data_IF_879946126628
#
_entry.id   IF_879946126628
#
_cell.length_a   1.000
_cell.length_b   1.000
_cell.length_c   1.000
_cell.angle_alpha   90.00
_cell.angle_beta   90.00
_cell.angle_gamma   90.00
#
_symmetry.space_group_name_H-M   'P 1'
#
loop_
_entity.id
_entity.type
_entity.pdbx_description
1 polymer ?
#
# COMPACT_ATOMS: atom_id res chain seq x y z
N UNK A 1 2.21 17.52 -5.62
CA UNK A 1 1.34 16.29 -4.10
C UNK A 1 2.37 15.77 -3.93
N UNK A 2 3.22 15.38 -2.91
CA UNK A 2 4.15 14.72 -2.20
C UNK A 2 2.98 13.11 -2.52
N UNK A 3 3.89 12.49 -3.38
CA UNK A 3 3.40 11.28 -3.42
C UNK A 3 4.26 10.29 -2.34
N UNK A 4 3.71 10.19 -1.20
CA UNK A 4 4.87 9.90 0.04
C UNK A 4 4.14 8.15 0.21
N UNK A 5 4.70 7.06 -0.10
CA UNK A 5 4.36 5.77 0.44
C UNK A 5 4.24 5.46 1.86
N UNK A 6 3.78 4.58 2.90
CA UNK A 6 4.20 4.16 4.46
C UNK A 6 3.76 2.72 4.31
N UNK A 7 5.34 2.51 5.07
CA UNK A 7 5.27 1.07 5.99
C UNK A 7 4.68 1.23 7.22
N UNK A 8 3.62 1.02 7.59
CA UNK A 8 3.24 1.49 9.01
C UNK A 8 3.45 2.97 8.87
N UNK A 9 4.31 2.67 9.88
CA UNK A 9 4.82 4.77 10.83
C UNK A 9 5.82 5.07 10.00
N UNK A 10 6.51 4.78 8.72
CA UNK A 10 7.90 4.93 8.44
C UNK A 10 7.52 5.44 6.85
N UNK A 11 7.53 6.37 6.87
CA UNK A 11 7.40 7.01 4.79
C UNK A 11 8.86 6.24 4.19
N UNK A 12 8.84 5.58 3.45
CA UNK A 12 9.02 4.72 2.31
C UNK A 12 9.70 5.10 0.83
N UNK A 13 10.82 5.47 0.42
CA UNK A 13 10.91 5.60 -0.91
C UNK A 13 10.66 5.09 -2.09
N UNK A 14 9.88 4.72 -3.12
CA UNK A 14 9.02 4.20 -3.99
C UNK A 14 10.29 3.22 -4.58
N UNK A 15 11.73 3.99 -4.94
CA UNK A 15 12.58 2.68 -5.19
C UNK A 15 13.02 1.73 -4.11
N UNK A 16 13.15 1.88 -2.84
CA UNK A 16 13.42 0.94 -2.08
C UNK A 16 11.97 0.25 -1.55
N UNK A 17 10.88 0.09 -1.73
CA UNK A 17 9.65 -0.52 -1.02
C UNK A 17 9.84 -1.86 -1.23
N UNK A 18 10.24 -2.76 -2.88
CA UNK A 18 10.30 -4.11 -2.88
C UNK A 18 11.83 -4.45 -1.98
N UNK A 19 12.93 -3.59 -1.90
CA UNK A 19 13.73 -4.33 -0.94
C UNK A 19 12.93 -4.11 0.56
N UNK A 20 12.48 -3.90 0.95
CA UNK A 20 12.19 -2.97 2.21
C UNK A 20 10.69 -4.34 2.59
N UNK A 21 10.06 -4.41 1.91
CA UNK A 21 8.93 -5.77 1.80
C UNK A 21 9.88 -7.30 2.12
N UNK A 22 10.38 -6.67 0.69
CA UNK A 22 11.73 -8.39 0.95
C UNK A 22 12.30 -8.93 2.64
N UNK A 23 12.48 -7.72 2.68
CA UNK A 23 13.13 -7.73 4.10
C UNK A 23 12.28 -7.86 5.25
N UNK A 24 10.87 -8.06 5.12
CA UNK A 24 9.90 -7.23 6.22
C UNK A 24 9.72 -8.90 6.76
N UNK A 25 10.20 -9.22 7.93
CA UNK A 25 10.07 -10.69 8.61
C UNK A 25 8.24 -10.96 8.38
N UNK A 26 7.35 -9.79 8.88
CA UNK A 26 5.86 -10.17 9.13
C UNK A 26 5.45 -10.45 7.29
N UNK A 27 5.94 -9.40 6.21
CA UNK A 27 5.35 -10.04 4.76
C UNK A 27 6.25 -10.92 4.28
N UNK A 28 7.27 -11.28 4.64
CA UNK A 28 7.71 -13.06 4.28
C UNK A 28 7.13 -14.42 4.84
N UNK A 29 6.23 -13.80 6.00
CA UNK A 29 5.87 -15.33 6.83
C UNK A 29 3.84 -14.88 6.22
N UNK A 30 3.54 -13.59 6.50
CA UNK A 30 2.08 -13.66 6.17
C UNK A 30 1.90 -13.70 4.99
N UNK A 31 2.50 -12.93 4.02
CA UNK A 31 2.79 -12.93 2.31
C UNK A 31 1.31 -12.12 2.13
N UNK A 32 0.87 -11.44 2.97
CA UNK A 32 -0.12 -10.38 2.75
C UNK A 32 0.55 -8.74 3.25
N UNK A 33 -0.02 -7.78 2.81
CA UNK A 33 -0.32 -6.51 2.84
C UNK A 33 -1.44 -5.80 2.91
N UNK A 34 -1.55 -4.45 3.61
CA UNK A 34 -2.93 -3.83 3.28
C UNK A 34 -2.12 -2.54 2.80
N UNK A 35 -2.80 -1.99 1.48
CA UNK A 35 -3.09 -1.15 0.71
C UNK A 35 -4.10 0.19 1.47
N UNK A 36 -2.93 1.21 1.85
CA UNK A 36 -3.88 2.36 2.28
C UNK A 36 -4.00 3.38 1.00
N UNK A 37 -4.97 3.66 0.44
CA UNK A 37 -4.94 4.71 -0.81
C UNK A 37 -5.37 5.53 -1.20
N UNK A 38 -5.53 6.65 -1.08
CA UNK A 38 -6.57 8.02 -1.58
C UNK A 38 -7.01 7.69 -2.82
N UNK A 39 -8.12 8.34 -2.61
CA UNK A 39 -8.98 8.09 -3.73
C UNK A 39 -8.98 9.19 -4.61
N UNK A 40 -8.04 9.96 -4.78
CA UNK A 40 -7.67 11.41 -5.67
C UNK A 40 -6.25 10.41 -5.84
N UNK A 41 -5.47 9.44 -6.01
CA UNK A 41 -4.24 9.05 -6.20
C UNK A 41 -4.72 8.29 -7.76
N UNK A 42 -3.89 8.87 -9.17
CA UNK A 42 -4.16 7.78 -9.87
C UNK A 42 -3.90 6.59 -10.06
N UNK A 43 -5.12 5.96 -10.36
CA UNK A 43 -4.85 4.32 -10.87
C UNK A 43 -3.90 3.39 -10.93
N UNK A 44 -3.10 3.77 -11.89
CA UNK A 44 -1.97 3.86 -12.58
C UNK A 44 -0.33 3.53 -11.41
N UNK A 45 -0.75 4.28 -10.60
CA UNK A 45 0.35 4.89 -9.32
C UNK A 45 -0.34 3.32 -8.28
N UNK A 46 -1.46 2.80 -8.12
CA UNK A 46 -1.73 1.64 -7.09
C UNK A 46 -1.39 0.60 -8.16
N UNK A 47 -1.40 0.43 -9.25
CA UNK A 47 -0.96 -0.68 -9.83
C UNK A 47 0.31 -0.77 -9.69
N UNK A 48 1.29 0.35 -9.87
CA UNK A 48 2.65 0.17 -9.87
C UNK A 48 3.18 -0.42 -8.10
N UNK A 49 2.25 -0.13 -7.54
CA UNK A 49 2.57 0.01 -6.25
C UNK A 49 2.39 -1.81 -5.70
N UNK A 50 1.23 -2.30 -6.07
CA UNK A 50 0.78 -4.20 -5.99
C UNK A 50 1.95 -4.50 -7.25
N UNK A 51 2.36 -3.95 -7.80
CA UNK A 51 3.37 -4.84 -8.90
C UNK A 51 4.47 -4.77 -7.81
N UNK A 52 4.85 -3.71 -7.58
CA UNK A 52 6.07 -3.94 -6.46
C UNK A 52 5.72 -4.97 -5.18
N UNK A 53 5.01 -4.78 -4.54
CA UNK A 53 4.32 -5.74 -3.88
C UNK A 53 4.59 -7.19 -4.00
N UNK A 54 4.07 -7.40 -5.00
CA UNK A 54 3.83 -9.11 -5.51
C UNK A 54 5.27 -9.17 -6.12
N UNK A 55 6.40 -8.75 -6.36
CA UNK A 55 7.77 -8.70 -7.05
C UNK A 55 8.32 -8.96 -5.24
N UNK A 56 7.86 -8.23 -4.77
CA UNK A 56 8.69 -8.90 -3.06
C UNK A 56 8.23 -9.91 -2.49
N UNK A 57 7.40 -10.65 -3.18
CA UNK A 57 6.93 -11.89 -2.78
C UNK A 57 5.60 -11.82 -1.86
N UNK A 58 4.35 -10.83 -1.63
CA UNK A 58 3.25 -10.18 -1.23
C UNK A 58 2.28 -11.30 -2.45
N UNK A 59 1.17 -12.02 -1.78
CA UNK A 59 0.29 -12.80 -2.00
C UNK A 59 -0.44 -12.72 -1.87
N UNK A 60 -1.00 -11.55 -0.63
CA UNK A 60 -2.42 -11.10 -0.38
C UNK A 60 -2.76 -9.98 -0.08
N UNK A 61 -3.27 -9.09 -0.84
CA UNK A 61 -3.03 -7.82 -0.90
C UNK A 61 -4.42 -7.01 -0.95
N UNK A 62 -5.05 -6.88 0.63
CA UNK A 62 -5.98 -5.72 1.32
C UNK A 62 -6.09 -4.63 0.34
N UNK A 63 -7.03 -3.60 0.13
CA UNK A 63 -7.32 -2.45 0.61
C UNK A 63 -7.74 -1.88 1.51
N UNK A 64 -7.50 -0.89 2.62
CA UNK A 64 -8.08 -0.65 3.45
C UNK A 64 -8.33 0.91 2.53
N UNK A 65 -9.70 1.30 2.27
CA UNK A 65 -10.45 2.20 1.60
C UNK A 65 -11.29 3.43 2.95
N UNK A 66 -11.15 4.11 3.52
CA UNK A 66 -11.61 4.55 4.81
C UNK A 66 -13.27 4.93 3.56
N UNK A 67 -14.29 4.35 4.53
CA UNK A 67 -15.69 4.87 4.29
C UNK A 67 -15.81 6.21 3.78
N UNK A 68 -16.45 6.42 2.57
CA UNK A 68 -16.89 7.53 2.54
C UNK A 68 -17.70 8.38 3.81
N UNK A 69 -17.51 9.15 4.31
CA UNK A 69 -18.12 10.17 5.63
C UNK A 69 -19.58 10.03 4.78
N UNK A 70 -20.28 9.31 5.41
CA UNK A 70 -22.07 8.67 4.78
C UNK A 70 -22.54 10.56 5.20
N UNK A 71 -22.87 10.96 4.09
CA UNK A 71 -23.83 11.90 4.20
C UNK A 71 -25.03 11.66 4.86
N UNK A 72 -24.71 11.80 6.49
CA UNK A 72 -26.23 11.81 7.23
C UNK A 72 -26.65 13.15 7.10
N UNK A 73 -27.24 13.31 5.90
CA UNK A 73 -28.45 14.25 5.53
C UNK A 73 -29.11 14.01 6.48
N UNK A 74 -29.59 14.50 7.67
CA UNK A 74 -30.27 14.64 8.12
C UNK A 74 -32.00 14.18 8.28
#
# INVERSE_FOLDING_TARGET
HDRKIYLGDTVVDPARLEQMLQSNARVQKDKEVYLQADRSLPYGLVVQVMATARRAGVESLGMITEPEKELTSR
#
